data_IF_973824596462
#
_entry.id   IF_973824596462
#
_cell.length_a   1.000
_cell.length_b   1.000
_cell.length_c   1.000
_cell.angle_alpha   90.00
_cell.angle_beta   90.00
_cell.angle_gamma   90.00
#
_symmetry.space_group_name_H-M   'P 1'
#
loop_
_entity.id
_entity.type
_entity.pdbx_description
1 polymer ?
#
# COMPACT_ATOMS: atom_id res chain seq x y z
N UNK A 1 0.57 39.42 -3.85
CA UNK A 1 0.65 37.65 -4.03
C UNK A 1 -0.08 37.30 -2.86
N UNK A 2 -1.33 36.45 -3.19
CA UNK A 2 -1.77 36.05 -1.97
C UNK A 2 -0.69 34.65 -1.99
N UNK A 3 -0.07 34.67 -0.86
CA UNK A 3 0.41 32.98 -0.58
C UNK A 3 -0.68 32.30 -0.16
N UNK A 4 -0.49 31.03 -1.24
CA UNK A 4 -1.18 29.92 -1.29
C UNK A 4 -1.02 29.24 -0.11
N UNK A 5 -1.87 29.05 0.36
CA UNK A 5 -1.94 28.08 2.12
C UNK A 5 -1.21 26.93 1.53
N UNK A 6 0.03 26.55 2.40
CA UNK A 6 0.56 25.36 2.14
C UNK A 6 -0.38 24.13 2.66
N UNK A 7 -0.19 22.74 1.90
CA UNK A 7 -0.73 21.68 2.42
C UNK A 7 -0.39 20.98 3.48
N UNK A 8 -0.88 20.86 4.59
CA UNK A 8 -0.53 20.50 5.83
C UNK A 8 -0.73 18.98 6.14
N UNK A 9 0.11 17.98 6.01
CA UNK A 9 0.46 16.92 5.85
C UNK A 9 1.22 15.82 7.08
N UNK A 10 0.06 14.81 8.01
CA UNK A 10 0.38 13.76 8.49
C UNK A 10 1.24 12.62 7.76
N UNK A 11 2.43 12.21 8.00
CA UNK A 11 2.66 11.10 7.79
C UNK A 11 2.78 9.89 8.11
N UNK A 12 2.09 8.78 8.68
CA UNK A 12 1.86 7.42 8.87
C UNK A 12 2.94 6.35 8.29
N UNK A 13 4.19 6.16 9.32
CA UNK A 13 5.34 5.30 9.07
C UNK A 13 6.36 6.09 8.06
N UNK A 14 6.59 7.13 8.07
CA UNK A 14 7.81 8.11 7.85
C UNK A 14 9.14 7.69 7.60
N UNK A 15 9.71 6.84 8.34
CA UNK A 15 11.14 6.03 8.41
C UNK A 15 10.38 4.49 7.39
N UNK A 16 9.42 4.58 7.22
CA UNK A 16 9.20 3.82 6.07
C UNK A 16 9.64 3.99 4.55
N UNK A 17 9.96 3.03 3.62
CA UNK A 17 10.23 3.59 2.07
C UNK A 17 9.46 4.48 1.72
N UNK A 18 8.04 4.98 1.43
CA UNK A 18 6.65 5.50 0.95
C UNK A 18 7.30 6.84 1.69
N UNK A 19 7.38 6.25 3.15
CA UNK A 19 7.21 7.86 4.29
C UNK A 19 8.76 8.53 3.93
N UNK A 20 9.79 7.83 3.46
CA UNK A 20 11.12 9.17 3.50
C UNK A 20 10.87 9.19 2.38
N UNK A 21 10.59 8.77 0.99
CA UNK A 21 10.22 8.96 0.02
C UNK A 21 8.89 10.45 -0.46
N UNK A 22 7.74 10.87 0.21
CA UNK A 22 6.73 11.52 0.49
C UNK A 22 7.73 12.49 1.47
N UNK A 23 8.41 12.53 2.15
CA UNK A 23 9.87 13.61 2.61
C UNK A 23 10.68 14.17 1.91
N UNK A 24 11.34 13.42 0.74
CA UNK A 24 11.68 13.77 -0.46
C UNK A 24 10.90 14.70 -1.21
N UNK A 25 9.18 14.52 -1.25
CA UNK A 25 8.58 15.03 -2.34
C UNK A 25 8.36 16.43 -1.86
N UNK A 26 8.07 16.54 -0.16
CA UNK A 26 8.13 17.88 0.68
C UNK A 26 9.19 18.60 0.67
N UNK A 27 10.28 18.16 0.75
CA UNK A 27 11.63 18.68 0.59
C UNK A 27 12.03 19.59 -0.42
N UNK A 28 11.15 19.01 -2.15
CA UNK A 28 11.10 19.39 -3.00
C UNK A 28 10.47 20.47 -3.81
N UNK A 29 9.53 20.70 -2.78
CA UNK A 29 8.23 21.38 -2.86
C UNK A 29 7.95 22.05 -1.37
N UNK A 30 8.64 23.18 -0.67
CA UNK A 30 8.53 23.09 0.57
C UNK A 30 7.63 24.56 0.49
N UNK A 31 7.78 25.46 -0.34
CA UNK A 31 5.98 26.47 -0.84
C UNK A 31 4.89 25.67 -0.78
N UNK A 32 4.60 24.16 -0.61
CA UNK A 32 3.45 23.75 -1.19
C UNK A 32 2.72 22.88 -0.25
N UNK A 33 4.13 22.39 0.54
CA UNK A 33 4.19 21.12 2.05
C UNK A 33 4.62 21.99 2.92
N UNK A 34 3.44 21.40 4.31
CA UNK A 34 4.33 21.48 5.44
C UNK A 34 4.20 19.81 6.44
N UNK A 35 4.88 19.73 6.82
CA UNK A 35 4.29 18.77 7.78
C UNK A 35 4.54 18.64 9.16
N UNK A 36 3.16 18.49 9.06
CA UNK A 36 2.68 18.60 10.90
C UNK A 36 2.83 17.59 11.73
N UNK A 37 2.49 16.01 11.11
CA UNK A 37 2.82 15.19 12.09
C UNK A 37 3.81 13.92 11.69
N UNK A 38 4.74 13.44 11.79
CA UNK A 38 4.92 11.76 11.28
C UNK A 38 5.30 11.04 12.68
N UNK A 39 5.17 9.65 11.93
CA UNK A 39 4.72 8.59 13.14
C UNK A 39 6.03 7.07 12.75
N UNK A 40 6.33 6.66 13.42
CA UNK A 40 6.96 5.79 13.40
C UNK A 40 6.76 4.29 14.65
N UNK A 41 7.28 2.90 14.45
CA UNK A 41 7.02 2.19 14.70
C UNK A 41 7.94 1.69 16.07
N UNK A 42 9.40 1.27 15.11
CA UNK A 42 10.52 1.18 16.41
C UNK A 42 11.63 1.83 15.78
N UNK A 43 11.66 2.44 14.97
CA UNK A 43 13.19 3.32 14.29
C UNK A 43 12.81 4.77 14.59
N UNK A 44 13.28 4.17 16.26
CA UNK A 44 13.66 5.87 16.66
C UNK A 44 14.32 7.03 16.47
N UNK A 45 15.59 6.68 15.77
CA UNK A 45 16.90 7.37 15.71
C UNK A 45 16.44 8.10 14.28
N UNK A 46 15.98 7.22 13.20
CA UNK A 46 15.84 7.52 12.27
C UNK A 46 14.28 8.70 12.07
N UNK A 47 13.35 8.53 13.08
CA UNK A 47 12.37 9.58 13.37
C UNK A 47 13.03 10.80 13.96
N UNK A 48 14.31 10.96 15.03
CA UNK A 48 15.00 11.83 15.51
C UNK A 48 14.88 12.84 14.35
N UNK A 49 16.06 11.83 13.50
CA UNK A 49 16.58 13.05 12.22
C UNK A 49 15.58 13.53 11.23
N UNK A 50 14.41 12.86 11.61
CA UNK A 50 13.88 13.39 10.71
C UNK A 50 12.70 14.85 11.15
N UNK A 51 12.62 14.55 12.20
CA UNK A 51 11.82 15.39 13.45
C UNK A 51 12.82 16.60 13.58
N UNK A 52 14.13 16.34 13.50
CA UNK A 52 15.17 17.77 13.85
C UNK A 52 14.71 18.65 12.56
N UNK A 53 14.84 17.68 10.88
CA UNK A 53 15.16 18.32 10.10
C UNK A 53 13.92 19.05 9.18
N UNK A 54 12.59 18.41 9.45
CA UNK A 54 11.52 18.61 9.12
C UNK A 54 10.40 19.56 9.97
N UNK A 55 10.61 19.52 11.29
CA UNK A 55 10.43 20.08 12.63
C UNK A 55 9.10 20.35 12.37
N UNK A 56 8.04 19.04 12.41
CA UNK A 56 6.61 19.20 12.65
C UNK A 56 6.61 18.87 13.85
N UNK A 57 5.09 19.35 14.06
CA UNK A 57 4.03 19.93 15.28
C UNK A 57 4.00 18.73 16.19
N UNK A 58 3.75 17.71 15.76
CA UNK A 58 4.30 15.83 16.62
C UNK A 58 4.89 14.84 15.67
N UNK A 59 5.35 14.18 16.68
CA UNK A 59 6.06 13.12 16.71
C UNK A 59 5.52 11.74 16.94
N UNK A 60 4.86 10.81 16.82
CA UNK A 60 4.57 9.77 17.61
C UNK A 60 5.58 8.80 17.17
N UNK A 61 5.61 7.74 18.13
CA UNK A 61 6.70 6.46 18.09
C UNK A 61 5.81 5.36 19.02
N UNK A 62 5.19 4.05 17.86
CA UNK A 62 4.17 3.13 18.45
C UNK A 62 4.83 2.54 19.34
N UNK A 63 6.51 2.01 19.43
CA UNK A 63 6.97 1.20 20.69
C UNK A 63 6.90 2.31 21.58
N UNK A 64 6.34 2.20 22.44
CA UNK A 64 6.21 2.92 24.20
C UNK A 64 7.53 2.59 24.82
N UNK A 65 8.59 1.68 24.59
CA UNK A 65 9.26 1.40 25.45
C UNK A 65 10.52 2.53 24.55
N UNK A 66 10.50 3.34 23.11
CA UNK A 66 11.53 4.01 22.84
C UNK A 66 10.94 5.38 23.32
N UNK A 67 9.85 5.61 24.06
CA UNK A 67 9.01 6.95 23.94
C UNK A 67 9.91 7.73 24.77
N UNK A 68 10.22 7.39 26.01
CA UNK A 68 11.21 8.11 26.60
C UNK A 68 12.84 8.60 25.73
N UNK A 69 13.58 7.75 25.01
CA UNK A 69 14.70 8.42 24.33
C UNK A 69 14.26 9.47 23.03
N UNK A 70 13.03 9.13 22.62
CA UNK A 70 12.58 10.03 21.55
C UNK A 70 12.01 11.59 22.05
N UNK A 71 11.49 11.18 23.23
CA UNK A 71 11.14 12.90 24.12
C UNK A 71 12.39 13.63 24.61
N UNK A 72 13.35 12.59 25.33
CA UNK A 72 14.90 13.42 25.55
C UNK A 72 15.48 14.15 24.48
N UNK A 73 15.68 13.13 23.62
CA UNK A 73 16.15 13.45 22.21
C UNK A 73 15.86 14.88 21.24
N UNK A 74 14.35 15.17 21.87
CA UNK A 74 14.13 16.49 20.85
C UNK A 74 13.54 17.45 21.98
N UNK A 75 13.74 17.65 22.95
CA UNK A 75 13.61 18.49 24.59
C UNK A 75 13.86 19.65 23.85
N UNK A 76 14.99 19.89 23.36
CA UNK A 76 15.41 21.15 22.94
C UNK A 76 14.53 21.82 21.61
N UNK A 77 13.33 21.33 21.84
CA UNK A 77 12.69 21.62 19.93
C UNK A 77 11.01 21.91 20.77
N UNK A 78 10.35 22.76 20.06
CA UNK A 78 9.19 22.80 20.18
C UNK A 78 7.89 21.98 19.44
N UNK A 79 8.41 20.52 19.82
CA UNK A 79 7.86 19.34 18.90
C UNK A 79 6.81 18.81 20.30
N UNK A 80 5.64 18.18 19.68
CA UNK A 80 4.76 17.21 20.57
C UNK A 80 4.79 15.69 20.10
N UNK A 81 5.65 15.42 21.87
CA UNK A 81 6.06 14.28 21.34
C UNK A 81 5.32 12.80 22.45
N UNK A 82 4.57 12.00 21.39
CA UNK A 82 3.86 10.85 21.86
C UNK A 82 4.13 9.65 21.53
N UNK A 83 3.76 8.65 22.52
CA UNK A 83 3.76 7.30 22.13
C UNK A 83 2.62 6.24 22.24
N UNK A 84 2.91 5.41 21.88
CA UNK A 84 1.70 4.35 21.91
C UNK A 84 1.28 4.37 20.22
N UNK A 85 -0.22 2.86 19.80
CA UNK A 85 -0.69 3.16 18.89
C UNK A 85 -1.21 3.80 18.29
N UNK A 86 -2.59 3.84 20.01
CA UNK A 86 -3.56 4.95 20.13
C UNK A 86 -3.48 6.40 19.91
N UNK A 87 -2.20 6.91 20.27
CA UNK A 87 -1.77 8.31 19.87
C UNK A 87 -1.36 8.49 17.97
N UNK A 88 -1.00 7.19 17.28
CA UNK A 88 -1.43 7.33 15.84
C UNK A 88 -2.68 7.41 15.65
N UNK A 89 -3.37 6.42 15.97
CA UNK A 89 -4.91 6.45 15.54
C UNK A 89 -5.39 8.06 16.21
N UNK A 90 -5.05 8.89 17.04
CA UNK A 90 -5.34 9.87 17.73
C UNK A 90 -4.97 11.35 17.07
N UNK A 91 -3.86 11.42 16.43
CA UNK A 91 -3.00 12.65 15.64
C UNK A 91 -3.20 13.05 14.65
N UNK A 92 -4.29 11.69 13.91
CA UNK A 92 -4.68 12.38 12.27
C UNK A 92 -5.85 12.47 12.29
N UNK A 93 -6.58 13.20 13.53
CA UNK A 93 -7.56 14.18 14.11
C UNK A 93 -7.46 15.51 13.83
N UNK A 94 -6.30 15.74 14.22
CA UNK A 94 -5.85 16.97 14.63
C UNK A 94 -6.73 18.13 13.08
N UNK A 95 -7.00 18.85 13.34
CA UNK A 95 -7.46 19.94 12.71
C UNK A 95 -6.61 20.81 11.61
N UNK A 96 -5.59 20.90 11.87
CA UNK A 96 -4.59 21.07 10.91
C UNK A 96 -4.27 20.56 9.80
N UNK A 97 -4.02 19.41 10.01
CA UNK A 97 -4.19 18.09 8.96
C UNK A 97 -4.97 18.53 7.80
N UNK A 98 -4.53 18.61 6.42
CA UNK A 98 -5.27 18.47 5.50
C UNK A 98 -5.39 16.91 4.70
N UNK A 99 -4.30 16.17 4.76
CA UNK A 99 -3.94 15.02 4.14
C UNK A 99 -3.27 14.14 5.16
N UNK A 100 -3.93 13.09 5.10
CA UNK A 100 -2.84 11.87 5.76
C UNK A 100 -2.38 10.85 4.83
N UNK A 101 -1.06 10.80 4.70
CA UNK A 101 -0.36 9.55 3.87
C UNK A 101 -0.34 8.31 4.62
N UNK A 102 -1.00 7.39 4.75
CA UNK A 102 -1.47 5.99 4.84
C UNK A 102 0.27 5.27 4.82
N UNK A 103 1.62 5.80 4.87
CA UNK A 103 2.57 4.38 4.40
C UNK A 103 3.21 3.84 6.09
N UNK A 104 2.05 3.09 6.67
CA UNK A 104 1.97 1.92 7.49
C UNK A 104 2.04 0.98 6.72
N UNK A 105 2.56 -0.19 7.08
CA UNK A 105 2.42 -1.66 6.52
C UNK A 105 1.11 -2.70 7.33
N UNK A 106 0.88 -3.60 6.75
CA UNK A 106 -0.38 -4.37 6.55
C UNK A 106 -1.41 -3.72 7.22
N UNK A 107 -2.34 -4.88 8.54
CA UNK A 107 -3.32 -4.37 9.19
C UNK A 107 -3.44 -3.23 9.91
N UNK A 108 -2.12 -3.13 10.45
CA UNK A 108 -1.99 -1.81 11.33
C UNK A 108 -2.44 -0.13 10.70
N UNK A 109 -2.40 -0.38 9.53
CA UNK A 109 -3.12 0.76 8.88
C UNK A 109 -4.62 1.16 9.15
N UNK A 110 -5.11 -0.02 9.34
CA UNK A 110 -6.51 0.22 8.89
C UNK A 110 -7.23 0.98 10.09
N UNK A 111 -7.20 1.02 11.88
CA UNK A 111 -8.11 2.22 12.36
C UNK A 111 -7.83 3.51 12.00
N UNK A 112 -6.25 3.67 12.24
CA UNK A 112 -6.09 5.39 11.51
C UNK A 112 -6.65 6.09 10.54
N UNK A 113 -6.52 5.02 9.43
CA UNK A 113 -7.35 5.72 8.21
C UNK A 113 -8.72 5.39 8.28
N UNK A 114 -8.89 4.65 9.56
CA UNK A 114 -10.82 4.95 9.61
C UNK A 114 -10.49 6.58 10.45
N UNK A 115 -9.89 6.41 11.09
CA UNK A 115 -10.26 7.81 12.10
C UNK A 115 -9.74 9.07 11.15
N UNK A 116 -9.10 9.21 10.61
CA UNK A 116 -8.31 10.44 9.65
C UNK A 116 -9.92 10.52 8.50
N UNK A 117 -10.64 9.60 7.90
CA UNK A 117 -11.43 9.46 7.19
C UNK A 117 -12.80 10.30 8.25
N UNK A 118 -13.25 9.57 9.21
CA UNK A 118 -14.00 10.05 10.00
C UNK A 118 -13.87 11.77 10.61
N UNK A 119 -12.57 11.60 10.56
CA UNK A 119 -12.20 13.55 10.90
C UNK A 119 -12.29 14.14 9.71
N UNK A 120 -12.35 13.55 8.05
CA UNK A 120 -12.77 14.26 7.15
C UNK A 120 -11.18 14.83 6.34
N UNK A 121 -10.18 13.89 6.69
CA UNK A 121 -8.94 14.44 6.16
C UNK A 121 -8.74 13.66 4.84
N UNK A 122 -8.16 13.79 3.48
CA UNK A 122 -7.90 13.44 2.82
C UNK A 122 -6.68 12.39 2.85
N UNK A 123 -7.05 11.31 1.92
CA UNK A 123 -6.03 10.10 2.14
C UNK A 123 -5.41 9.94 1.17
N UNK A 124 -3.90 10.02 1.08
CA UNK A 124 -2.78 9.91 0.35
C UNK A 124 -2.84 7.79 0.59
N UNK A 125 -3.32 7.21 0.02
CA UNK A 125 -3.36 5.66 0.57
C UNK A 125 -2.16 5.25 -0.22
N UNK A 126 -1.14 4.70 0.73
CA UNK A 126 -0.09 3.67 -0.08
C UNK A 126 -0.09 2.24 0.93
N UNK A 127 -1.06 2.40 1.85
CA UNK A 127 -1.32 0.91 2.64
C UNK A 127 -2.39 0.41 2.25
N UNK A 128 -2.07 -0.60 1.02
CA UNK A 128 -3.56 -1.04 0.13
C UNK A 128 -4.10 -2.10 1.24
N UNK A 129 -3.87 -3.12 2.33
CA UNK A 129 -4.23 -3.65 3.25
C UNK A 129 -5.03 -3.41 3.76
N UNK A 130 -5.43 -1.79 3.76
CA UNK A 130 -6.46 -1.43 4.41
C UNK A 130 -7.26 -1.30 3.43
N UNK A 131 -7.75 -1.15 2.26
CA UNK A 131 -8.29 -1.72 1.11
C UNK A 131 -8.84 -2.74 1.18
N UNK A 132 -8.18 -3.80 0.98
CA UNK A 132 -7.95 -5.36 1.07
C UNK A 132 -9.04 -5.93 2.01
N UNK A 133 -8.40 -5.40 3.71
CA UNK A 133 -9.23 -5.84 4.38
C UNK A 133 -10.74 -5.44 4.84
N UNK A 134 -10.88 -3.73 4.43
CA UNK A 134 -11.86 -3.76 4.94
C UNK A 134 -12.91 -2.42 4.05
N UNK A 135 -12.37 -2.72 2.32
CA UNK A 135 -12.60 -1.82 1.09
C UNK A 135 -14.11 -1.77 1.11
N UNK A 136 -14.77 -2.28 1.32
CA UNK A 136 -16.71 -1.92 1.46
C UNK A 136 -17.01 -0.71 2.58
N UNK A 137 -16.11 -1.47 3.65
CA UNK A 137 -16.43 -0.28 5.31
C UNK A 137 -15.60 0.77 4.81
N UNK A 138 -14.60 1.13 3.86
CA UNK A 138 -13.55 2.12 3.67
C UNK A 138 -14.33 3.14 2.91
N UNK A 139 -14.37 2.72 1.92
CA UNK A 139 -15.38 3.13 1.23
C UNK A 139 -16.87 3.80 1.55
N UNK A 140 -17.78 3.29 2.55
CA UNK A 140 -18.84 3.95 3.05
C UNK A 140 -18.67 4.59 3.73
N UNK A 141 -17.61 4.74 4.75
CA UNK A 141 -17.11 6.09 5.42
C UNK A 141 -16.74 7.13 4.81
N UNK A 142 -15.72 6.61 3.84
CA UNK A 142 -15.20 7.73 2.95
C UNK A 142 -16.62 8.69 1.98
N UNK A 143 -17.47 7.88 1.38
CA UNK A 143 -18.71 8.64 0.54
C UNK A 143 -19.12 9.68 2.64
N UNK A 144 -19.44 8.85 3.20
CA UNK A 144 -20.34 9.15 4.27
C UNK A 144 -19.68 10.74 4.82
N UNK A 145 -18.21 10.75 4.81
CA UNK A 145 -17.50 12.00 5.54
C UNK A 145 -17.31 12.90 4.19
N UNK A 146 -17.74 12.92 3.10
CA UNK A 146 -17.09 13.37 1.58
C UNK A 146 -15.55 13.37 1.93
N UNK A 147 -14.43 12.55 2.35
CA UNK A 147 -13.58 12.08 2.36
C UNK A 147 -12.56 11.59 0.94
N UNK A 148 -11.65 12.24 0.14
CA UNK A 148 -11.25 11.73 -1.15
C UNK A 148 -10.03 11.03 -0.96
N UNK A 149 -10.14 9.62 -1.45
CA UNK A 149 -9.07 8.70 -1.06
C UNK A 149 -8.07 8.66 -2.29
N UNK A 150 -6.89 9.37 -2.37
CA UNK A 150 -6.02 9.40 -3.47
C UNK A 150 -4.89 8.13 -3.47
N UNK A 151 -4.97 7.24 -4.17
CA UNK A 151 -3.67 5.79 -4.65
C UNK A 151 -2.65 6.58 -4.75
N UNK A 152 -2.09 5.98 -3.72
CA UNK A 152 -0.20 6.08 -3.78
C UNK A 152 0.65 5.21 -4.52
N UNK A 153 -0.29 3.61 -4.10
CA UNK A 153 0.59 2.78 -4.83
C UNK A 153 0.49 3.02 -6.50
N UNK A 154 1.66 2.43 -7.55
CA UNK A 154 2.08 2.79 -8.49
C UNK A 154 0.84 2.40 -9.10
N UNK A 155 0.17 0.74 -9.71
CA UNK A 155 -1.36 0.28 -10.19
C UNK A 155 -1.90 1.42 -10.42
N UNK A 156 -2.44 1.75 -9.20
CA UNK A 156 -3.30 2.43 -8.45
C UNK A 156 -3.14 4.33 -8.93
N UNK A 157 -2.46 4.51 -8.89
CA UNK A 157 -2.19 6.39 -9.36
C UNK A 157 -2.10 5.79 -10.71
N UNK A 158 -1.79 4.94 -11.24
CA UNK A 158 -1.78 4.81 -12.97
C UNK A 158 -2.80 4.72 -13.50
N UNK A 159 -3.82 3.87 -12.80
CA UNK A 159 -4.91 3.32 -13.31
C UNK A 159 -6.04 5.48 -13.21
N UNK A 160 -5.79 5.64 -11.89
CA UNK A 160 -6.35 7.27 -11.39
C UNK A 160 -6.08 7.91 -12.01
N UNK A 161 -4.75 8.47 -12.87
CA UNK A 161 -4.07 9.34 -13.96
C UNK A 161 -4.58 8.83 -15.57
N UNK A 162 -4.73 7.80 -15.61
CA UNK A 162 -5.59 7.30 -17.00
C UNK A 162 -7.19 7.82 -17.09
N UNK A 163 -7.90 7.47 -15.71
CA UNK A 163 -9.41 8.05 -15.80
C UNK A 163 -9.33 9.51 -15.41
N UNK A 164 -8.48 9.98 -14.87
CA UNK A 164 -8.97 11.62 -14.96
C UNK A 164 -9.23 12.24 -16.41
N UNK A 165 -10.22 13.00 -16.18
CA UNK A 165 -10.79 13.85 -17.60
C UNK A 165 -12.01 12.70 -17.96
N UNK A 166 -12.26 11.18 -17.61
CA UNK A 166 -12.84 10.63 -18.12
C UNK A 166 -14.64 10.01 -17.09
N UNK A 167 -15.08 10.77 -16.67
CA UNK A 167 -15.39 11.12 -15.70
C UNK A 167 -17.05 9.82 -16.03
N UNK A 168 -17.24 10.72 -17.39
CA UNK A 168 -18.36 10.16 -17.81
C UNK A 168 -18.39 8.87 -18.99
N UNK A 169 -17.10 8.45 -19.52
CA UNK A 169 -17.05 6.82 -20.13
C UNK A 169 -16.92 5.65 -18.61
N UNK A 170 -17.38 4.68 -20.05
CA UNK A 170 -17.50 3.83 -19.59
C UNK A 170 -15.93 2.72 -19.02
N UNK A 171 -15.60 2.38 -18.30
CA UNK A 171 -14.44 1.50 -18.12
C UNK A 171 -14.75 0.21 -18.78
N UNK A 172 -13.99 -0.34 -19.65
CA UNK A 172 -14.72 -1.69 -19.69
C UNK A 172 -14.24 -3.14 -18.86
N UNK A 173 -12.63 -2.42 -18.76
CA UNK A 173 -11.45 -3.04 -18.00
C UNK A 173 -10.93 -2.64 -17.73
N UNK A 174 -9.96 -2.72 -16.23
CA UNK A 174 -9.00 -2.86 -15.62
C UNK A 174 -7.65 -3.13 -15.66
N UNK A 175 -6.22 -2.99 -16.65
CA UNK A 175 -5.31 -3.86 -16.63
C UNK A 175 -4.11 -3.39 -15.67
N UNK A 176 -3.68 -4.30 -14.83
CA UNK A 176 -3.10 -4.18 -13.79
C UNK A 176 -1.42 -4.66 -14.32
N UNK A 177 -0.55 -4.63 -14.28
CA UNK A 177 0.71 -5.02 -14.40
C UNK A 177 1.71 -5.73 -13.43
N UNK A 178 1.96 -5.99 -13.16
CA UNK A 178 3.15 -7.03 -12.54
C UNK A 178 4.42 -7.12 -13.02
N UNK A 179 5.27 -7.15 -12.60
CA UNK A 179 6.93 -6.96 -12.64
C UNK A 179 7.03 -8.84 -12.98
N UNK A 180 6.28 -9.37 -12.55
CA UNK A 180 6.24 -11.01 -12.47
C UNK A 180 6.87 -11.29 -11.09
N UNK A 181 7.54 -11.22 -10.06
CA UNK A 181 8.77 -11.06 -9.21
C UNK A 181 10.05 -11.54 -9.84
N UNK A 182 11.09 -12.34 -8.73
CA UNK A 182 12.11 -12.66 -8.96
C UNK A 182 11.88 -13.97 -9.87
N UNK A 183 11.10 -15.16 -9.46
CA UNK A 183 10.81 -16.05 -9.58
C UNK A 183 9.91 -16.72 -11.04
N UNK A 184 9.58 -15.57 -11.51
CA UNK A 184 9.03 -15.46 -12.64
C UNK A 184 9.01 -16.40 -13.97
N UNK A 185 10.43 -17.11 -13.92
CA UNK A 185 11.31 -17.81 -14.91
C UNK A 185 11.44 -19.42 -14.33
N UNK A 186 11.28 -19.18 -13.57
CA UNK A 186 10.93 -21.05 -12.39
C UNK A 186 10.29 -21.70 -12.39
N UNK A 187 10.32 -23.31 -12.57
CA UNK A 187 10.00 -24.36 -12.83
C UNK A 187 9.46 -24.79 -11.22
N UNK A 188 8.63 -25.62 -11.33
CA UNK A 188 7.65 -25.66 -9.91
C UNK A 188 8.88 -26.24 -8.93
N UNK A 189 9.51 -27.23 -9.10
CA UNK A 189 10.89 -28.15 -8.71
C UNK A 189 11.91 -27.48 -7.94
N UNK A 190 12.51 -25.93 -9.02
CA UNK A 190 13.40 -24.70 -8.04
C UNK A 190 12.35 -24.45 -7.64
N UNK A 191 11.06 -23.40 -6.94
CA UNK A 191 10.27 -22.96 -6.17
C UNK A 191 10.33 -23.75 -4.90
N UNK A 192 10.65 -24.97 -4.88
CA UNK A 192 10.54 -25.57 -3.51
C UNK A 192 11.68 -25.47 -3.02
N UNK A 193 12.77 -25.01 -3.39
CA UNK A 193 14.51 -24.61 -3.22
C UNK A 193 14.52 -23.58 -3.18
N UNK A 194 13.96 -22.19 -3.51
CA UNK A 194 14.27 -21.22 -3.14
C UNK A 194 14.60 -20.70 -1.62
N UNK A 195 15.39 -19.73 -1.47
CA UNK A 195 15.80 -19.09 -0.17
C UNK A 195 15.30 -17.93 0.30
N UNK A 196 14.97 -17.26 1.41
CA UNK A 196 14.38 -15.73 1.68
C UNK A 196 15.91 -14.95 0.70
N UNK A 197 16.60 -15.07 0.46
CA UNK A 197 17.77 -13.72 -0.13
C UNK A 197 17.35 -14.02 -1.45
N UNK A 198 17.02 -15.32 -1.91
CA UNK A 198 16.60 -15.53 -3.31
C UNK A 198 15.16 -14.72 -3.37
N UNK A 199 14.40 -14.70 -2.70
CA UNK A 199 12.94 -13.86 -2.93
C UNK A 199 13.29 -12.56 -2.88
N UNK A 200 14.04 -11.99 -1.74
CA UNK A 200 14.63 -10.58 -1.21
C UNK A 200 15.62 -10.12 -2.44
N UNK A 201 15.67 -10.73 -3.81
CA UNK A 201 15.98 -9.75 -4.37
C UNK A 201 14.29 -9.28 -5.59
N UNK A 202 14.04 -8.41 -5.70
CA UNK A 202 13.35 -7.80 -6.60
C UNK A 202 14.23 -7.27 -7.92
N UNK A 203 13.83 -7.66 -9.19
CA UNK A 203 14.72 -6.81 -10.44
C UNK A 203 14.42 -5.15 -10.63
N UNK A 204 13.33 -5.19 -9.80
CA UNK A 204 13.02 -3.57 -10.64
C UNK A 204 12.95 -2.66 -9.33
N UNK A 205 12.24 -3.18 -8.27
CA UNK A 205 12.18 -2.05 -7.34
C UNK A 205 13.19 -2.50 -6.05
N UNK A 206 13.23 -1.19 -5.27
CA UNK A 206 13.87 -1.45 -3.79
C UNK A 206 12.47 -1.36 -2.27
N UNK A 207 12.06 -2.19 -2.07
CA UNK A 207 10.84 -1.67 -1.35
C UNK A 207 11.14 -3.00 0.11
N UNK A 208 10.68 -2.56 0.92
CA UNK A 208 10.67 -3.44 2.51
C UNK A 208 10.38 -5.22 1.98
N UNK A 209 10.74 -5.42 2.83
CA UNK A 209 10.86 -7.39 2.77
C UNK A 209 9.21 -7.66 2.97
N UNK A 210 8.44 -7.60 3.81
CA UNK A 210 7.34 -8.43 3.59
C UNK A 210 6.55 -7.87 1.85
N UNK A 211 6.96 -6.81 1.43
CA UNK A 211 5.90 -6.39 0.17
C UNK A 211 7.21 -6.98 -1.49
N UNK A 212 8.45 -7.33 -0.73
CA UNK A 212 9.14 -7.80 -1.74
C UNK A 212 9.02 -9.49 -2.22
N UNK A 213 8.37 -9.97 -0.50
CA UNK A 213 8.01 -11.74 -0.64
C UNK A 213 6.44 -11.44 -1.27
N UNK A 214 5.61 -10.54 -1.01
CA UNK A 214 4.12 -10.50 -1.62
C UNK A 214 4.39 -10.53 -2.78
N UNK A 215 5.64 -9.75 -3.63
CA UNK A 215 5.63 -9.65 -5.07
C UNK A 215 6.27 -10.76 -5.66
N UNK A 216 7.42 -11.09 -5.17
CA UNK A 216 7.31 -12.96 -5.75
C UNK A 216 7.09 -14.12 -5.75
N UNK A 217 5.85 -13.89 -4.56
CA UNK A 217 4.59 -15.30 -3.97
C UNK A 217 3.54 -14.50 -5.62
N UNK A 218 2.98 -13.37 -6.21
CA UNK A 218 2.16 -12.68 -6.75
C UNK A 218 0.65 -12.23 -5.64
N UNK A 219 1.22 -12.22 -4.61
CA UNK A 219 0.37 -11.98 -3.46
C UNK A 219 0.13 -10.71 -3.46
N UNK A 220 1.32 -10.12 -4.05
CA UNK A 220 1.24 -8.43 -4.14
C UNK A 220 0.23 -7.80 -4.98
N UNK A 221 0.04 -8.34 -6.21
CA UNK A 221 -0.40 -8.60 -7.26
C UNK A 221 -2.19 -8.99 -6.57
N UNK A 222 -2.53 -9.84 -6.34
CA UNK A 222 -3.84 -10.38 -5.66
C UNK A 222 -4.20 -9.13 -5.35
N UNK A 223 -3.28 -8.75 -3.70
CA UNK A 223 -3.96 -7.45 -3.10
C UNK A 223 -4.33 -6.37 -4.46
N UNK A 224 -3.88 -6.04 -5.13
CA UNK A 224 -4.06 -5.07 -5.57
C UNK A 224 -4.94 -5.24 -6.69
N UNK A 225 -5.64 -6.12 -6.66
CA UNK A 225 -6.61 -6.82 -7.65
C UNK A 225 -7.67 -6.35 -6.34
N UNK A 226 -7.93 -6.57 -5.51
CA UNK A 226 -8.58 -6.33 -4.58
C UNK A 226 -9.19 -4.93 -4.10
N UNK A 227 -7.86 -4.21 -4.05
CA UNK A 227 -7.69 -3.07 -3.97
C UNK A 227 -8.32 -2.10 -5.35
N UNK A 228 -7.89 -2.06 -6.37
CA UNK A 228 -8.57 -1.52 -7.86
C UNK A 228 -9.95 -1.76 -7.62
N UNK A 229 -10.51 -2.88 -7.17
CA UNK A 229 -11.76 -2.91 -6.64
C UNK A 229 -12.67 -2.01 -6.27
N UNK A 230 -11.88 -2.10 -5.06
CA UNK A 230 -12.62 -1.05 -4.51
C UNK A 230 -12.77 0.81 -4.56
N UNK A 231 -11.15 0.59 -5.06
CA UNK A 231 -11.05 2.11 -5.38
C UNK A 231 -11.80 2.65 -6.62
N UNK A 232 -11.76 2.11 -7.66
CA UNK A 232 -12.38 2.10 -8.89
C UNK A 232 -14.10 1.80 -9.14
N UNK A 233 -14.86 1.11 -8.43
CA UNK A 233 -15.75 0.27 -8.30
C UNK A 233 -16.30 -0.21 -9.14
N UNK A 234 -15.28 -1.47 -9.97
CA UNK A 234 -15.46 -2.28 -10.85
C UNK A 234 -15.49 -3.59 -10.65
N UNK A 235 -15.77 -4.58 -11.26
CA UNK A 235 -16.28 -6.30 -10.73
C UNK A 235 -14.79 -6.76 -10.84
N UNK A 236 -14.18 -7.70 -9.82
CA UNK A 236 -13.26 -8.43 -9.74
C UNK A 236 -13.11 -9.12 -11.72
N UNK A 237 -13.86 -9.63 -12.25
CA UNK A 237 -14.42 -10.12 -13.81
C UNK A 237 -13.48 -8.59 -14.95
N UNK A 238 -13.49 -7.52 -14.18
CA UNK A 238 -13.27 -6.43 -14.65
C UNK A 238 -11.57 -5.68 -14.69
N UNK A 239 -11.04 -6.72 -13.74
CA UNK A 239 -9.30 -6.53 -13.67
C UNK A 239 -8.57 -7.95 -14.17
N UNK A 240 -7.69 -7.33 -15.15
CA UNK A 240 -6.98 -8.37 -15.70
C UNK A 240 -5.67 -8.21 -15.39
N UNK A 241 -4.75 -9.30 -15.24
CA UNK A 241 -3.42 -9.14 -14.40
C UNK A 241 -2.78 -9.44 -16.01
N UNK A 242 -1.61 -8.47 -15.87
CA UNK A 242 -0.26 -9.02 -16.54
C UNK A 242 0.84 -8.77 -17.14
N UNK A 243 1.58 -9.28 -16.61
CA UNK A 243 2.97 -9.45 -16.21
C UNK A 243 3.75 -8.48 -17.49
N UNK A 244 4.53 -7.73 -17.21
CA UNK A 244 5.77 -6.39 -17.60
C UNK A 244 6.52 -6.10 -17.41
N UNK A 245 7.84 -7.22 -17.54
CA UNK A 245 8.72 -7.46 -16.70
C UNK A 245 9.67 -6.64 -16.68
N UNK A 246 9.33 -4.99 -17.40
CA UNK A 246 10.30 -4.53 -17.81
C UNK A 246 9.78 -2.87 -16.85
N UNK A 247 8.09 -2.70 -16.37
CA UNK A 247 7.92 -2.58 -14.95
C UNK A 247 7.92 -0.92 -15.55
N UNK A 248 7.78 -0.56 -16.64
CA UNK A 248 7.60 1.09 -17.66
C UNK A 248 6.19 1.70 -17.76
N UNK A 249 5.31 0.64 -17.83
CA UNK A 249 4.22 0.93 -18.01
C UNK A 249 3.19 -0.10 -16.82
N UNK A 250 3.10 0.84 -15.70
CA UNK A 250 2.54 0.73 -14.57
C UNK A 250 0.95 0.79 -14.18
N UNK A 251 -0.17 1.13 -15.12
CA UNK A 251 -1.38 -0.09 -15.33
C UNK A 251 -2.00 0.95 -16.86
N UNK A 252 -2.84 0.27 -17.03
CA UNK A 252 -3.58 0.67 -17.93
C UNK A 252 -5.41 0.28 -18.28
N UNK A 253 -5.67 1.51 -18.70
CA UNK A 253 -7.64 1.00 -18.81
C UNK A 253 -8.06 1.03 -20.32
N UNK A 254 -8.76 0.23 -20.17
CA UNK A 254 -9.72 0.01 -21.57
C UNK A 254 -10.91 0.31 -21.10
N UNK A 255 -11.32 1.43 -22.31
CA UNK A 255 -12.87 1.98 -22.27
C UNK A 255 -13.88 1.41 -23.42
N UNK A 256 -15.20 1.58 -23.16
CA UNK A 256 -16.08 1.01 -23.96
C UNK A 256 -16.28 0.97 -25.52
N UNK A 257 -15.01 1.29 -25.93
CA UNK A 257 -15.01 1.70 -27.69
C UNK A 257 -13.58 0.71 -27.76
N UNK A 258 -13.02 0.33 -27.02
CA UNK A 258 -11.64 -0.59 -26.80
C UNK A 258 -10.54 0.13 -26.97
N UNK A 259 -10.76 1.78 -26.97
CA UNK A 259 -9.55 2.96 -26.75
C UNK A 259 -8.92 2.07 -25.11
N UNK A 260 -7.15 2.38 -25.36
CA UNK A 260 -6.44 1.79 -23.84
C UNK A 260 -5.89 3.12 -23.77
N UNK A 261 -5.52 3.58 -22.45
CA UNK A 261 -4.89 4.62 -21.98
C UNK A 261 -3.98 3.60 -21.02
N UNK A 262 -2.61 4.60 -21.43
CA UNK A 262 -1.86 3.66 -20.33
C UNK A 262 -0.96 4.97 -19.48
N UNK A 263 -0.53 5.02 -18.47
CA UNK A 263 0.33 5.34 -17.69
C UNK A 263 1.73 4.59 -17.45
N UNK A 264 2.28 5.37 -18.16
CA UNK A 264 4.40 5.19 -18.21
C UNK A 264 5.03 6.16 -17.18
N UNK A 265 5.77 5.26 -17.02
CA UNK A 265 7.28 6.20 -16.18
C UNK A 265 8.53 5.22 -15.47
N UNK A 266 9.20 5.93 -15.04
CA UNK A 266 10.68 5.21 -14.16
C UNK A 266 9.63 4.40 -13.13
N UNK A 267 10.50 3.43 -12.40
CA UNK A 267 9.88 2.98 -10.98
C UNK A 267 10.27 3.87 -9.97
N UNK A 268 9.66 4.57 -9.46
CA UNK A 268 10.09 6.01 -8.52
C UNK A 268 8.61 6.69 -8.29
N UNK A 269 8.32 5.71 -7.00
CA UNK A 269 7.46 5.84 -6.23
C UNK A 269 7.10 7.34 -5.79
N UNK A 270 8.12 8.59 -5.76
CA UNK A 270 8.00 9.51 -5.56
C UNK A 270 6.96 10.62 -6.22
N UNK A 271 6.77 9.47 -8.15
CA UNK A 271 5.83 10.46 -8.74
C UNK A 271 4.34 10.44 -8.55
N UNK A 272 3.97 8.65 -8.12
CA UNK A 272 2.47 8.36 -7.34
C UNK A 272 1.94 9.34 -6.25
N UNK A 273 3.37 9.45 -5.34
CA UNK A 273 3.32 10.40 -4.01
C UNK A 273 3.13 11.82 -4.60
N UNK A 274 3.56 12.34 -5.01
CA UNK A 274 3.71 13.24 -5.37
C UNK A 274 2.16 14.28 -6.36
N UNK A 275 1.92 13.21 -7.29
CA UNK A 275 0.30 13.23 -7.75
C UNK A 275 -0.81 12.98 -6.67
N UNK A 276 -0.61 11.97 -6.11
CA UNK A 276 -1.48 12.07 -4.32
C UNK A 276 -1.84 13.20 -4.16
N UNK A 277 -0.42 13.85 -3.65
CA UNK A 277 -0.32 15.10 -2.54
C UNK A 277 -0.96 16.26 -3.43
N UNK A 278 -0.70 16.69 -4.81
CA UNK A 278 -1.03 17.80 -5.57
C UNK A 278 -2.33 17.71 -6.41
N UNK A 279 -2.82 16.83 -6.56
CA UNK A 279 -4.12 16.34 -7.90
C UNK A 279 -4.86 17.69 -7.23
N UNK A 280 -5.50 18.03 -8.44
CA UNK A 280 -5.43 17.75 -9.67
C UNK A 280 -4.30 18.38 -10.24
N UNK A 281 -3.60 19.36 -9.61
CA UNK A 281 -2.71 19.40 -10.01
C UNK A 281 -1.17 18.71 -10.16
N UNK A 282 0.00 19.31 -11.74
CA UNK A 282 1.29 18.17 -11.68
C UNK A 282 2.11 19.11 -11.46
N UNK A 283 2.50 18.96 -10.83
CA UNK A 283 4.09 19.87 -10.13
C UNK A 283 5.23 19.32 -10.98
N UNK A 284 6.50 20.54 -11.46
CA UNK A 284 7.77 20.04 -11.93
C UNK A 284 8.85 19.24 -10.97
N UNK A 285 9.54 18.45 -11.14
CA UNK A 285 10.21 17.09 -10.13
C UNK A 285 11.57 16.86 -11.48
N UNK A 286 12.37 17.03 -10.53
CA UNK A 286 13.96 16.45 -10.42
C UNK A 286 14.06 14.62 -10.66
N UNK A 287 12.94 14.25 -10.62
CA UNK A 287 12.83 12.79 -10.86
C UNK A 287 13.27 12.30 -12.34
N UNK A 288 14.06 11.03 -12.71
CA UNK A 288 14.37 10.38 -13.74
C UNK A 288 12.87 10.31 -14.30
N UNK A 289 13.44 10.29 -16.03
CA UNK A 289 12.87 9.96 -16.76
C UNK A 289 13.27 8.76 -17.99
N UNK A 290 12.13 9.14 -18.51
CA UNK A 290 12.31 7.36 -19.48
C UNK A 290 13.06 7.80 -20.96
N UNK A 291 14.04 7.23 -20.76
CA UNK A 291 14.98 7.27 -21.60
C UNK A 291 14.90 6.59 -23.27
N UNK A 292 14.12 6.92 -24.10
CA UNK A 292 13.50 6.11 -25.55
C UNK A 292 14.52 6.00 -25.64
N UNK A 293 16.19 6.32 -25.70
CA UNK A 293 17.39 5.24 -26.61
C UNK A 293 17.64 4.17 -26.22
N UNK A 294 17.12 3.60 -24.72
CA UNK A 294 17.79 2.80 -24.10
C UNK A 294 16.39 1.87 -23.88
N UNK A 295 15.23 1.79 -24.23
CA UNK A 295 14.07 1.29 -23.96
C UNK A 295 13.43 0.72 -25.50
N UNK A 296 14.03 -0.52 -25.47
CA UNK A 296 13.94 -1.23 -26.56
C UNK A 296 12.40 -2.03 -27.38
N UNK A 297 11.84 -2.63 -26.07
CA UNK A 297 10.48 -3.18 -26.07
C UNK A 297 9.84 -2.90 -24.99
N UNK A 298 8.73 -3.18 -24.66
CA UNK A 298 7.92 -3.67 -24.22
C UNK A 298 6.87 -5.03 -24.35
N UNK A 299 7.03 -5.73 -23.09
CA UNK A 299 6.82 -7.23 -23.08
C UNK A 299 5.94 -7.35 -22.09
N UNK A 300 4.30 -8.26 -22.92
CA UNK A 300 3.51 -8.83 -21.89
C UNK A 300 3.28 -9.85 -21.60
N UNK A 301 3.19 -11.05 -20.78
CA UNK A 301 2.83 -12.18 -20.57
C UNK A 301 1.41 -12.39 -19.39
N UNK A 302 0.85 -13.76 -19.83
CA UNK A 302 0.16 -14.32 -18.96
C UNK A 302 0.60 -14.33 -17.61
N UNK A 303 0.11 -14.24 -16.32
CA UNK A 303 0.20 -14.74 -15.09
C UNK A 303 0.39 -16.30 -15.23
N UNK A 304 0.88 -16.83 -14.08
CA UNK A 304 1.40 -18.38 -13.89
C UNK A 304 0.58 -18.42 -12.59
N UNK A 305 -0.83 -19.06 -13.06
CA UNK A 305 -1.50 -19.42 -11.18
C UNK A 305 -1.50 -20.40 -10.94
N UNK A 306 -0.71 -21.75 -11.66
CA UNK A 306 -0.15 -22.83 -11.30
C UNK A 306 1.08 -22.62 -10.66
N UNK A 307 1.96 -21.58 -10.54
CA UNK A 307 2.92 -21.79 -9.89
C UNK A 307 3.18 -20.63 -8.72
N UNK A 308 1.66 -19.80 -9.21
CA UNK A 308 1.65 -18.86 -7.80
C UNK A 308 0.09 -18.52 -7.74
N UNK A 309 -0.11 -19.59 -6.70
CA UNK A 309 -1.39 -19.62 -6.91
C UNK A 309 -2.16 -18.64 -5.78
N UNK A 310 -1.40 -17.78 -5.10
CA UNK A 310 -1.65 -16.33 -4.37
C UNK A 310 -2.64 -15.64 -5.38
N UNK A 311 -2.12 -15.18 -6.75
CA UNK A 311 -3.54 -14.46 -7.22
C UNK A 311 -4.10 -15.19 -7.28
N UNK A 312 -4.59 -16.45 -7.41
CA UNK A 312 -5.76 -17.05 -7.68
C UNK A 312 -7.02 -16.84 -6.26
N UNK A 313 -5.63 -17.32 -5.42
CA UNK A 313 -6.96 -17.39 -3.70
C UNK A 313 -7.01 -15.61 -3.74
N UNK A 314 -6.09 -14.68 -4.36
CA UNK A 314 -7.11 -13.35 -4.32
C UNK A 314 -8.44 -13.39 -4.89
N UNK A 315 -8.67 -13.70 -5.86
CA UNK A 315 -9.70 -13.52 -6.96
C UNK A 315 -10.92 -14.44 -6.06
N UNK A 316 -10.35 -15.74 -5.57
CA UNK A 316 -11.33 -15.92 -4.75
C UNK A 316 -12.10 -15.84 -3.72
N UNK A 317 -11.25 -14.84 -2.92
CA UNK A 317 -11.11 -13.90 -1.49
C UNK A 317 -12.22 -13.03 -1.92
N UNK A 318 -11.91 -12.20 -3.06
CA UNK A 318 -12.66 -10.96 -3.71
C UNK A 318 -14.21 -11.48 -4.07
N UNK A 319 -14.41 -12.56 -4.67
CA UNK A 319 -15.74 -13.44 -5.17
C UNK A 319 -16.58 -13.46 -3.99
N UNK A 320 -15.98 -14.64 -3.23
CA UNK A 320 -16.92 -14.55 -2.09
C UNK A 320 -17.10 -13.58 -1.06
N UNK A 321 -16.24 -12.23 -1.37
CA UNK A 321 -16.31 -10.64 -0.27
C UNK A 321 -16.63 -11.07 1.23
N UNK A 322 -17.19 -10.38 2.03
CA UNK A 322 -17.35 -10.73 3.32
C UNK A 322 -15.81 -10.61 4.00
N UNK A 323 -15.93 -10.90 4.93
CA UNK A 323 -14.25 -11.10 5.62
C UNK A 323 -13.01 -11.93 5.02
N UNK A 324 -13.60 -12.68 3.98
CA UNK A 324 -12.81 -13.21 3.31
C UNK A 324 -11.07 -12.51 2.70
N UNK A 325 -11.57 -11.44 2.09
CA UNK A 325 -10.03 -10.82 1.68
C UNK A 325 -9.08 -10.52 3.69
N UNK A 326 -9.33 -10.33 4.61
CA UNK A 326 -9.18 -9.72 6.04
C UNK A 326 -8.07 -11.32 6.04
N UNK A 327 -9.24 -12.67 5.89
CA UNK A 327 -8.33 -13.87 6.39
C UNK A 327 -6.97 -13.99 5.74
N UNK A 328 -7.35 -13.92 4.20
CA UNK A 328 -6.40 -13.62 3.33
C UNK A 328 -5.06 -12.95 3.78
N UNK A 329 -4.97 -11.92 3.98
CA UNK A 329 -4.46 -10.95 4.74
C UNK A 329 -3.55 -11.33 5.93
N UNK A 330 -4.25 -11.53 6.94
CA UNK A 330 -3.61 -12.17 8.17
C UNK A 330 -3.26 -13.71 8.13
N UNK A 331 -3.43 -14.60 7.15
CA UNK A 331 -2.80 -15.63 6.83
C UNK A 331 -1.64 -15.34 6.16
N UNK A 332 -1.74 -14.55 5.07
CA UNK A 332 -0.15 -13.76 4.25
C UNK A 332 0.96 -13.21 5.05
N UNK A 333 0.10 -12.63 5.93
CA UNK A 333 1.45 -11.64 6.99
C UNK A 333 2.35 -12.93 7.59
N UNK A 334 1.56 -14.01 8.37
CA UNK A 334 2.24 -14.83 9.26
C UNK A 334 2.83 -15.78 8.47
N UNK A 335 2.76 -16.07 7.01
CA UNK A 335 3.24 -16.93 6.26
C UNK A 335 4.50 -16.19 6.02
N UNK A 336 4.13 -14.98 5.31
CA UNK A 336 5.59 -14.21 5.01
C UNK A 336 6.53 -13.92 6.46
N UNK A 337 6.53 -13.91 7.09
CA UNK A 337 7.04 -13.41 8.43
C UNK A 337 7.75 -14.84 8.89
N UNK A 338 7.19 -15.70 9.32
CA UNK A 338 7.76 -18.02 9.08
C UNK A 338 8.29 -17.37 8.12
N UNK A 339 8.26 -17.28 6.53
CA UNK A 339 9.39 -17.60 5.34
C UNK A 339 10.48 -16.32 5.63
N UNK A 340 10.66 -15.27 6.27
CA UNK A 340 11.59 -14.72 6.40
C UNK A 340 12.38 -15.01 7.44
N UNK A 341 11.52 -15.58 8.84
CA UNK A 341 12.76 -16.62 9.52
C UNK A 341 12.96 -18.15 9.82
N UNK A 342 13.20 -18.73 8.29
CA UNK A 342 13.31 -19.65 7.62
C UNK A 342 12.32 -20.76 7.98
N UNK A 343 11.67 -20.94 8.61
CA UNK A 343 10.37 -21.99 9.26
C UNK A 343 9.14 -22.50 8.47
N UNK A 344 9.37 -21.86 7.27
CA UNK A 344 8.13 -23.00 6.31
C UNK A 344 8.99 -22.43 4.99
N UNK A 345 8.58 -23.49 3.44
CA UNK A 345 8.89 -22.82 2.54
C UNK A 345 7.86 -21.83 1.61
N UNK A 346 8.96 -21.26 0.90
CA UNK A 346 7.78 -20.30 0.57
C UNK A 346 6.92 -21.26 -0.63
N UNK A 347 6.73 -22.41 -0.94
CA UNK A 347 5.27 -23.12 -1.59
C UNK A 347 4.62 -23.34 -0.60
N UNK A 348 5.08 -23.30 0.68
CA UNK A 348 3.80 -23.80 2.14
C UNK A 348 2.82 -22.51 2.05
N UNK A 349 3.27 -21.37 1.85
CA UNK A 349 2.63 -20.09 1.64
C UNK A 349 1.19 -20.09 1.56
N UNK A 350 1.34 -20.40 0.05
CA UNK A 350 -0.32 -20.63 -0.90
C UNK A 350 -1.21 -22.06 -0.05
N UNK A 351 -0.52 -23.21 0.74
CA UNK A 351 -1.53 -23.88 1.41
C UNK A 351 -1.88 -23.17 2.72
N UNK A 352 -0.77 -22.98 3.28
CA UNK A 352 -1.63 -22.47 4.31
C UNK A 352 -2.67 -21.38 4.61
N UNK A 353 -2.25 -20.32 3.16
CA UNK A 353 -3.39 -19.13 3.23
C UNK A 353 -4.95 -19.94 2.66
N UNK A 354 -4.67 -21.28 1.86
CA UNK A 354 -6.13 -21.84 1.04
C UNK A 354 -6.61 -22.17 2.61
N UNK A 355 -5.95 -22.79 3.48
CA UNK A 355 -6.13 -23.94 4.22
C UNK A 355 -7.06 -22.67 5.32
N UNK A 356 -6.83 -21.35 5.52
CA UNK A 356 -7.09 -20.24 6.56
C UNK A 356 -8.21 -20.03 5.81
N UNK A 357 -8.74 -19.98 4.40
CA UNK A 357 -9.67 -19.43 3.86
C UNK A 357 -10.52 -20.30 4.05
N UNK A 358 -10.52 -21.93 4.22
CA UNK A 358 -11.38 -22.50 4.33
C UNK A 358 -12.05 -22.91 5.52
N UNK A 359 -11.18 -22.63 6.57
CA UNK A 359 -10.98 -22.76 8.16
C UNK A 359 -12.26 -22.00 8.57
N UNK A 360 -11.68 -20.55 8.17
CA UNK A 360 -12.30 -19.29 8.80
C UNK A 360 -13.62 -19.54 8.57
N UNK A 361 -14.63 -18.72 10.00
CA UNK A 361 -15.65 -18.40 10.13
C UNK A 361 -16.06 -16.89 9.02
N UNK A 362 -16.97 -17.54 8.03
CA UNK A 362 -17.47 -16.60 7.52
C UNK A 362 -18.55 -15.52 7.79
N UNK A 363 -18.06 -14.42 7.41
CA UNK A 363 -19.08 -13.34 7.68
C UNK A 363 -19.37 -12.32 6.77
N UNK A 364 -20.83 -12.09 5.99
CA UNK A 364 -20.79 -11.46 5.17
C UNK A 364 -20.80 -10.02 5.34
N UNK A 365 -21.21 -9.03 5.69
CA UNK A 365 -21.38 -7.80 6.44
C UNK A 365 -20.21 -7.70 7.32
N UNK A 366 -19.09 -7.80 7.52
CA UNK A 366 -18.38 -7.33 8.78
C UNK A 366 -18.23 -6.08 9.20
N UNK A 367 -18.52 -5.94 10.41
CA UNK A 367 -18.26 -4.95 11.06
C UNK A 367 -16.92 -4.36 11.19
N UNK A 368 -15.80 -3.14 11.71
CA UNK A 368 -14.85 -2.86 12.27
C UNK A 368 -14.77 -3.71 13.67
N UNK A 369 -15.37 -4.74 14.69
CA UNK A 369 -14.97 -5.66 15.26
C UNK A 369 -15.07 -7.11 14.84
N UNK A 370 -15.18 -6.87 13.92
CA UNK A 370 -15.33 -8.35 12.93
C UNK A 370 -14.34 -8.96 12.77
N UNK A 371 -13.73 -7.47 11.71
CA UNK A 371 -12.15 -7.50 11.20
C UNK A 371 -11.36 -7.58 12.22
N UNK A 372 -11.56 -6.73 12.88
CA UNK A 372 -10.70 -6.79 13.74
C UNK A 372 -10.19 -8.29 14.93
N UNK A 373 -11.35 -8.89 15.06
CA UNK A 373 -11.57 -10.34 15.26
C UNK A 373 -11.22 -11.44 14.59
N UNK A 374 -11.47 -11.26 13.11
CA UNK A 374 -11.13 -11.88 12.14
C UNK A 374 -9.47 -11.94 12.07
N UNK A 375 -8.68 -10.76 12.08
CA UNK A 375 -7.50 -11.13 11.87
C UNK A 375 -6.86 -11.38 13.19
N UNK A 376 -7.28 -10.85 14.14
CA UNK A 376 -6.93 -12.02 15.40
C UNK A 376 -6.93 -13.69 15.19
N UNK A 377 -7.93 -14.50 14.73
CA UNK A 377 -8.12 -15.35 15.11
C UNK A 377 -7.29 -16.25 14.20
N UNK A 378 -7.56 -15.55 12.74
CA UNK A 378 -6.42 -16.39 11.73
C UNK A 378 -5.15 -16.31 11.77
N UNK A 379 -4.82 -15.13 12.79
CA UNK A 379 -3.15 -14.95 13.00
C UNK A 379 -3.07 -16.59 13.69
N UNK A 380 -3.65 -16.04 14.48
CA UNK A 380 -3.42 -17.27 16.14
C UNK A 380 -3.50 -18.39 15.20
N UNK A 381 -4.48 -18.83 14.70
CA UNK A 381 -4.65 -20.32 13.85
C UNK A 381 -3.58 -20.52 13.22
N UNK A 382 -3.17 -19.90 12.06
CA UNK A 382 -2.26 -20.31 10.93
C UNK A 382 -0.68 -20.37 11.80
N UNK A 383 -0.17 -19.35 12.93
CA UNK A 383 0.37 -19.95 13.85
C UNK A 383 0.82 -21.14 14.72
N UNK A 384 -0.09 -21.29 14.75
CA UNK A 384 -0.73 -23.10 15.28
C UNK A 384 0.22 -23.77 14.31
N UNK A 385 -0.05 -23.69 13.05
CA UNK A 385 0.26 -24.78 12.03
C UNK A 385 1.94 -24.68 11.20
N UNK A 386 2.09 -23.58 11.77
CA UNK A 386 3.74 -23.42 11.62
C UNK A 386 5.12 -24.36 13.07
#
# INVERSE_FOLDING_TARGET
>A
MNETKKRSIAILGSTGSIGTQTLQVVEEHPDKFEVYAITANTRVDELIQQARKFMPEAVVIADESKYKQLKEALADLPIKVYGGYESICQIVESKPIDIVVTAMVGFSGLRPTINAIKAGKAIALANKETMVVAGELINELAMKHRTPILPVDSEHSAIFQCLAGEMNNKVEKLILTASGGPFRTFTKEQLEHVTVQQALKHPNWSMGAKLTIDSASMMNKGFEVMEAKWLFGVGAEDIEVVVHPQSVIHSMVQFGDGAIKAQLGTPDMRLPIMYALTYPTRLSSSFERIDWNTLKELTFEKPNLELFPNLQHAYTAIAQGGNIPCVVNAANEICVAAFLEERIKFTDMPKLIARAMEKATYILKPTLDDYLETDREIRAMVKEWI
#
